data_IF_744963184387
#
_entry.id   IF_744963184387
#
_cell.length_a   1.000
_cell.length_b   1.000
_cell.length_c   1.000
_cell.angle_alpha   90.00
_cell.angle_beta   90.00
_cell.angle_gamma   90.00
#
_symmetry.space_group_name_H-M   'P 1'
#
loop_
_entity.id
_entity.type
_entity.pdbx_description
1 polymer ?
#
# COMPACT_ATOMS: atom_id res chain seq x y z
N UNK A 1 -16.80 -15.79 0.90
CA UNK A 1 -16.65 -15.40 1.60
C UNK A 1 -16.39 -14.72 2.47
N UNK A 2 -16.66 -14.37 2.90
CA UNK A 2 -16.51 -13.93 3.60
C UNK A 2 -16.80 -13.83 4.72
N UNK A 3 -16.45 -14.17 5.34
CA UNK A 3 -16.93 -13.76 5.95
C UNK A 3 -16.53 -13.59 6.86
N UNK A 4 -17.12 -13.17 7.72
CA UNK A 4 -16.86 -13.63 8.83
C UNK A 4 -17.26 -14.55 9.68
N UNK A 5 -17.19 -15.35 9.25
CA UNK A 5 -18.22 -16.39 9.91
C UNK A 5 -18.18 -17.62 9.84
N UNK A 6 -17.47 -17.85 9.72
CA UNK A 6 -17.56 -18.47 9.80
C UNK A 6 -17.74 -19.16 9.16
N UNK A 7 -18.03 -19.27 8.54
CA UNK A 7 -18.24 -19.91 7.55
C UNK A 7 -17.81 -21.26 7.81
N UNK A 8 -18.10 -21.92 7.34
CA UNK A 8 -18.06 -22.78 7.91
C UNK A 8 -17.48 -23.12 9.03
N UNK A 9 -17.84 -22.41 9.74
CA UNK A 9 -18.33 -22.43 10.91
C UNK A 9 -19.51 -22.41 11.58
N UNK A 10 -19.30 -23.63 12.17
CA UNK A 10 -20.47 -23.73 12.85
C UNK A 10 -20.61 -23.19 14.25
N UNK A 11 -21.86 -23.10 14.60
CA UNK A 11 -21.63 -22.16 15.50
C UNK A 11 -21.20 -23.09 17.11
N UNK A 12 -20.79 -22.07 17.44
CA UNK A 12 -19.96 -22.57 18.95
C UNK A 12 -18.48 -23.61 18.33
N UNK A 13 -18.27 -23.44 16.97
CA UNK A 13 -16.92 -23.49 16.28
C UNK A 13 -16.27 -22.33 17.16
N UNK A 14 -14.88 -22.92 16.69
CA UNK A 14 -13.75 -22.45 16.90
C UNK A 14 -14.05 -20.54 16.18
N UNK A 15 -13.59 -19.56 17.06
CA UNK A 15 -13.60 -18.14 16.45
C UNK A 15 -12.32 -18.39 15.48
N UNK A 16 -12.68 -17.24 14.67
CA UNK A 16 -11.53 -16.57 13.49
C UNK A 16 -10.82 -15.66 13.88
N UNK A 17 -9.57 -16.25 14.15
CA UNK A 17 -8.23 -15.20 14.42
C UNK A 17 -8.15 -14.08 13.24
N UNK A 18 -8.76 -14.70 12.13
CA UNK A 18 -8.67 -13.69 10.95
C UNK A 18 -9.61 -14.39 9.77
N UNK A 19 -10.13 -12.66 9.28
CA UNK A 19 -11.29 -13.19 7.86
C UNK A 19 -10.33 -12.61 6.82
N UNK A 20 -10.81 -12.91 5.85
CA UNK A 20 -11.34 -12.13 4.37
C UNK A 20 -11.54 -10.97 4.74
N UNK A 21 -10.49 -9.92 3.91
CA UNK A 21 -10.78 -8.46 3.67
C UNK A 21 -12.22 -8.28 2.93
N UNK A 22 -13.15 -7.09 3.30
CA UNK A 22 -14.34 -6.84 2.64
C UNK A 22 -13.51 -6.11 1.51
N UNK A 23 -14.60 -6.21 0.20
CA UNK A 23 -14.02 -6.43 -1.19
C UNK A 23 -14.66 -4.47 -1.00
N UNK A 24 -14.45 -3.71 0.36
CA UNK A 24 -14.88 -2.24 -0.12
C UNK A 24 -14.36 -2.23 1.84
N UNK A 25 -13.08 -0.70 1.18
CA UNK A 25 -12.18 -0.68 2.72
C UNK A 25 -12.70 1.06 2.72
N UNK A 26 -12.65 1.47 3.99
CA UNK A 26 -12.61 2.80 4.16
C UNK A 26 -11.81 3.10 4.36
N UNK A 27 -11.20 4.00 3.67
CA UNK A 27 -9.65 4.99 3.76
C UNK A 27 -9.70 6.17 4.06
N UNK A 28 -9.03 6.92 5.24
CA UNK A 28 -8.98 8.30 5.63
C UNK A 28 -8.27 8.98 4.17
N UNK A 29 -8.25 9.55 4.25
CA UNK A 29 -7.50 10.86 2.96
C UNK A 29 -6.71 11.65 3.86
N UNK A 30 -5.15 11.53 3.02
CA UNK A 30 -4.61 12.28 3.45
C UNK A 30 -4.23 13.60 2.56
N UNK A 31 -4.18 15.28 3.02
CA UNK A 31 -3.14 15.79 1.96
C UNK A 31 -2.05 15.59 1.90
N UNK A 32 -1.43 15.87 0.77
CA UNK A 32 -0.25 16.06 0.83
C UNK A 32 0.40 17.44 0.18
N UNK A 33 1.10 17.91 0.79
CA UNK A 33 1.09 19.74 0.89
C UNK A 33 2.40 19.92 0.09
N UNK A 34 2.84 18.92 -0.54
CA UNK A 34 4.35 19.57 -1.82
C UNK A 34 3.55 19.46 -2.44
N UNK A 35 2.38 18.84 -3.38
CA UNK A 35 2.19 18.49 -4.32
C UNK A 35 0.68 18.89 -5.14
N UNK A 36 0.38 19.82 -6.48
CA UNK A 36 -0.78 20.25 -6.79
C UNK A 36 -1.09 19.41 -7.63
N UNK A 37 -0.99 17.51 -7.52
CA UNK A 37 -1.97 16.71 -8.41
C UNK A 37 -2.46 15.70 -7.56
N UNK A 38 -3.45 14.81 -7.98
CA UNK A 38 -4.05 13.79 -7.40
C UNK A 38 -3.26 12.81 -6.68
N UNK A 39 -2.87 12.60 -5.81
CA UNK A 39 -2.51 11.49 -4.79
C UNK A 39 -3.32 10.84 -3.84
N UNK A 40 -2.82 9.85 -4.06
CA UNK A 40 -3.74 8.35 -3.10
C UNK A 40 -3.01 8.45 -1.79
N UNK A 41 -3.91 7.76 -0.83
CA UNK A 41 -3.33 8.06 0.79
C UNK A 41 -2.60 6.62 0.72
N UNK A 42 -1.62 6.79 1.31
CA UNK A 42 -0.43 5.62 1.61
C UNK A 42 -1.52 4.02 2.26
N UNK A 43 -2.86 4.56 2.70
CA UNK A 43 -3.39 3.64 3.73
C UNK A 43 -4.03 2.32 2.81
N UNK A 44 -4.31 3.31 1.33
CA UNK A 44 -5.25 2.76 0.34
C UNK A 44 -4.31 1.46 -0.32
N UNK A 45 -3.02 1.81 -0.46
CA UNK A 45 -2.32 0.92 -1.51
C UNK A 45 -1.44 -0.24 -0.04
N UNK A 46 -0.86 0.18 1.08
CA UNK A 46 -0.48 -0.72 2.13
C UNK A 46 -1.13 -2.26 1.91
N UNK A 47 -2.16 -2.43 2.35
CA UNK A 47 -2.68 -3.64 2.10
C UNK A 47 -2.81 -4.17 0.80
N UNK A 48 -2.30 -3.75 -0.06
CA UNK A 48 -2.12 -4.42 -1.92
C UNK A 48 -0.31 -5.00 -2.01
N UNK A 49 0.24 -4.28 -1.36
CA UNK A 49 1.50 -5.05 -0.93
C UNK A 49 1.61 -5.61 -0.30
N UNK A 50 0.94 -5.84 0.83
CA UNK A 50 1.52 -6.67 2.25
C UNK A 50 0.87 -7.59 1.49
N UNK A 51 -0.53 -7.87 0.81
CA UNK A 51 -0.96 -9.18 0.47
C UNK A 51 -0.10 -9.63 -0.94
N UNK A 52 0.03 -9.04 -1.79
CA UNK A 52 0.80 -9.06 -3.18
C UNK A 52 2.12 -9.35 -3.10
N UNK A 53 2.54 -9.42 -1.57
CA UNK A 53 4.18 -9.82 -1.89
C UNK A 53 5.31 -10.00 -0.68
N UNK A 54 6.22 -10.08 -1.09
CA UNK A 54 7.13 -10.42 0.40
C UNK A 54 8.13 -9.54 0.76
N UNK A 55 8.42 -9.46 1.99
CA UNK A 55 9.78 -8.41 1.93
C UNK A 55 10.89 -9.22 1.46
N UNK A 56 11.84 -7.99 0.60
CA UNK A 56 12.63 -8.01 -0.09
C UNK A 56 11.96 -8.77 -1.97
N UNK A 57 10.97 -8.72 -1.68
CA UNK A 57 10.28 -8.42 -2.99
C UNK A 57 10.48 -7.24 -3.90
N UNK A 58 10.13 -7.37 -5.19
CA UNK A 58 10.26 -6.16 -5.73
C UNK A 58 8.73 -5.54 -6.21
N UNK A 59 8.56 -4.53 -5.82
CA UNK A 59 7.05 -3.94 -6.68
C UNK A 59 7.32 -2.54 -7.83
N UNK A 60 6.58 -2.63 -8.96
CA UNK A 60 6.65 -2.25 -9.62
C UNK A 60 5.30 -1.37 -9.94
N UNK A 61 5.67 0.19 -10.10
CA UNK A 61 5.21 1.20 -10.39
C UNK A 61 4.70 1.78 -12.11
N UNK A 62 4.19 1.71 -12.97
CA UNK A 62 4.70 2.00 -14.02
C UNK A 62 3.79 3.31 -14.17
N UNK A 63 2.85 3.81 -13.39
CA UNK A 63 2.65 5.67 -12.86
C UNK A 63 2.89 5.43 -11.86
N UNK A 64 4.08 6.20 -11.27
CA UNK A 64 4.61 6.31 -10.10
C UNK A 64 4.54 7.33 -9.67
N UNK A 65 3.81 8.72 -10.40
CA UNK A 65 3.26 10.20 -9.55
C UNK A 65 4.36 10.27 -8.93
N UNK A 66 4.26 10.86 -7.42
CA UNK A 66 4.87 11.58 -6.44
C UNK A 66 5.26 10.37 -5.46
N UNK A 67 5.46 8.95 -6.12
CA UNK A 67 5.89 7.83 -5.44
C UNK A 67 5.26 7.46 -4.18
N UNK A 68 4.06 7.72 -4.04
CA UNK A 68 3.01 7.08 -3.17
C UNK A 68 3.21 5.24 -2.54
N UNK A 69 3.15 4.66 -4.05
CA UNK A 69 3.62 3.22 -3.78
C UNK A 69 4.74 2.53 -3.17
N UNK A 70 5.84 3.39 -4.13
CA UNK A 70 7.26 3.06 -3.70
C UNK A 70 7.16 3.76 -1.97
N UNK A 71 7.14 4.56 -1.42
CA UNK A 71 6.84 4.95 -0.16
C UNK A 71 6.77 3.79 0.80
N UNK A 72 5.82 3.19 0.31
CA UNK A 72 4.94 2.07 1.34
C UNK A 72 5.43 1.02 1.10
N UNK A 73 6.30 0.65 -0.09
CA UNK A 73 6.88 -0.59 -0.59
C UNK A 73 8.04 -0.55 0.04
N UNK A 74 8.57 0.60 0.54
CA UNK A 74 10.07 0.53 1.08
C UNK A 74 9.82 0.48 1.99
N UNK A 75 9.12 1.31 3.19
CA UNK A 75 8.63 1.35 4.41
C UNK A 75 8.04 -0.52 4.62
N UNK A 76 7.83 -1.15 4.22
CA UNK A 76 7.40 -2.68 4.23
C UNK A 76 8.26 -3.33 3.82
N UNK A 77 9.75 -3.28 3.82
CA UNK A 77 10.82 -3.64 3.18
C UNK A 77 11.05 -4.22 1.84
N UNK A 78 9.83 -4.03 1.08
CA UNK A 78 10.10 -4.25 -0.75
C UNK A 78 11.32 -3.14 -0.80
N UNK A 79 11.55 -3.91 -2.24
CA UNK A 79 12.35 -3.06 -2.80
C UNK A 79 11.09 -2.68 -4.50
N UNK A 80 11.38 -1.20 -4.76
CA UNK A 80 11.15 -0.41 -5.78
C UNK A 80 11.42 -0.18 -7.07
N UNK A 81 10.87 -0.28 -7.78
CA UNK A 81 11.19 0.03 -9.33
C UNK A 81 9.38 1.07 -9.80
N UNK A 82 9.65 1.98 -10.04
CA UNK A 82 8.64 3.18 -10.48
C UNK A 82 8.97 3.91 -11.98
N UNK A 83 8.23 3.80 -13.26
CA UNK A 83 8.29 4.60 -14.02
C UNK A 83 7.53 6.43 -14.23
N UNK A 84 7.81 6.58 -14.47
CA UNK A 84 7.46 8.71 -14.56
C UNK A 84 7.69 9.32 -15.83
N UNK A 85 6.61 9.65 -16.71
CA UNK A 85 7.04 10.76 -17.79
C UNK A 85 7.10 12.32 -17.02
N UNK A 86 6.39 12.78 -16.23
CA UNK A 86 6.98 14.29 -15.56
C UNK A 86 8.18 14.04 -14.76
N UNK A 87 8.99 14.70 -15.36
CA UNK A 87 10.38 15.17 -14.27
C UNK A 87 10.51 15.65 -13.04
N UNK A 88 9.48 16.50 -12.99
CA UNK A 88 8.74 17.50 -11.61
C UNK A 88 8.57 16.17 -10.66
N UNK A 89 7.84 15.18 -10.96
CA UNK A 89 7.43 14.29 -10.30
C UNK A 89 8.16 13.06 -9.53
N UNK A 90 9.67 13.14 -10.84
CA UNK A 90 10.80 11.97 -10.41
C UNK A 90 11.14 13.06 -9.46
N UNK A 91 11.72 13.88 -9.31
CA UNK A 91 12.29 14.32 -8.71
C UNK A 91 11.59 14.69 -6.99
N UNK A 92 10.29 14.99 -7.06
CA UNK A 92 9.70 14.56 -6.03
C UNK A 92 9.69 13.52 -5.36
N UNK A 93 9.46 12.26 -5.86
CA UNK A 93 9.37 11.06 -5.55
C UNK A 93 10.52 10.58 -5.14
N UNK A 94 11.62 11.23 -6.31
CA UNK A 94 13.55 10.77 -5.43
C UNK A 94 13.24 11.30 -3.67
N UNK A 95 13.07 12.78 -3.55
CA UNK A 95 13.22 13.17 -2.24
C UNK A 95 12.18 12.13 -1.41
N UNK A 96 11.01 12.04 -1.51
CA UNK A 96 10.00 11.15 -0.98
C UNK A 96 10.71 9.69 -0.69
N UNK A 97 11.33 9.31 -1.24
CA UNK A 97 11.66 7.81 -1.22
C UNK A 97 13.00 8.15 -0.10
N UNK A 98 13.96 8.75 -0.18
CA UNK A 98 14.82 9.27 0.42
C UNK A 98 14.79 9.33 1.70
N UNK A 99 13.63 9.74 2.14
CA UNK A 99 13.07 10.21 3.91
C UNK A 99 12.51 8.72 4.50
N UNK A 100 11.85 7.49 3.97
CA UNK A 100 11.31 6.68 4.39
C UNK A 100 12.16 5.78 4.72
N UNK A 101 11.70 5.49 6.33
CA UNK A 101 12.45 4.56 7.05
C UNK A 101 12.26 3.09 6.76
N UNK A 102 12.61 1.96 6.87
CA UNK A 102 12.00 0.60 6.56
C UNK A 102 11.82 -0.13 8.28
N UNK A 103 10.21 -0.16 8.26
CA UNK A 103 10.13 -0.88 9.65
C UNK A 103 10.04 -2.82 9.13
N UNK A 104 10.53 -2.87 9.96
CA UNK A 104 11.15 -4.81 9.77
C UNK A 104 10.26 -5.49 11.23
#
# INVERSE_FOLDING_TARGET
MPTDVIAGVRPGSATYEKRNRRSVWTVTTKPYKGAHFATFPPDLIEPCILAGSRKGDFVLDPFNGSGTTGQVAIKNGRKYLGSELNWEYIELSKERLQKVQVQL
#
